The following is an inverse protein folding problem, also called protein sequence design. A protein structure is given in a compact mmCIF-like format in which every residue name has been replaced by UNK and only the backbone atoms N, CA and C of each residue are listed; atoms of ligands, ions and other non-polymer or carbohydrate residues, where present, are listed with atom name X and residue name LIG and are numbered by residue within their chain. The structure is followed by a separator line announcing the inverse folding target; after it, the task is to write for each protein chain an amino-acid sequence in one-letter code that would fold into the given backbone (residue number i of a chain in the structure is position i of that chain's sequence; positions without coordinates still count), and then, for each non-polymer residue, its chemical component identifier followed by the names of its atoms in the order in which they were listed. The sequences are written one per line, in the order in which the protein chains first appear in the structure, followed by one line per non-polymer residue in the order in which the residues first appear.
data_IF_634973195593
#
_entry.id   IF_634973195593
#
_cell.length_a   1.000
_cell.length_b   1.000
_cell.length_c   1.000
_cell.angle_alpha   90.00
_cell.angle_beta   90.00
_cell.angle_gamma   90.00
#
_symmetry.space_group_name_H-M   'P 1'
#
loop_
_entity.id
_entity.type
_entity.pdbx_description
1 polymer ?
#
# COMPACT_ATOMS: atom_id res chain seq x y z
N UNK A 1 -20.97 5.22 9.49
CA UNK A 1 -21.42 4.56 8.22
C UNK A 1 -20.48 4.31 7.59
N UNK A 2 -20.11 4.97 6.73
CA UNK A 2 -18.86 4.66 5.62
C UNK A 2 -17.62 4.07 6.80
N UNK A 3 -17.59 4.59 7.96
CA UNK A 3 -16.17 3.89 9.19
C UNK A 3 -16.43 2.46 9.00
N UNK A 4 -17.70 1.89 8.96
CA UNK A 4 -17.54 0.78 8.89
C UNK A 4 -17.14 -0.10 8.28
N UNK A 5 -16.69 0.86 6.83
CA UNK A 5 -15.86 -0.09 5.80
C UNK A 5 -14.08 0.54 5.39
N UNK A 6 -14.29 1.50 6.53
CA UNK A 6 -12.70 2.21 6.58
C UNK A 6 -11.88 1.83 7.72
N UNK A 7 -12.58 1.30 8.56
CA UNK A 7 -11.94 1.00 9.98
C UNK A 7 -10.04 0.27 9.32
N UNK A 8 -9.50 1.48 10.01
CA UNK A 8 -7.92 1.58 9.34
C UNK A 8 -7.36 -0.19 10.26
N UNK A 9 -6.58 -0.68 9.86
CA UNK A 9 -5.53 -1.32 10.70
C UNK A 9 -4.27 -1.15 10.97
N UNK A 10 -4.40 -0.69 12.09
CA UNK A 10 -3.15 -0.06 12.32
C UNK A 10 -1.71 -0.45 12.70
N UNK A 11 -0.45 -0.15 12.10
CA UNK A 11 0.46 -1.03 12.11
C UNK A 11 1.77 -0.42 12.63
N UNK A 12 2.08 -0.91 13.88
CA UNK A 12 2.40 0.21 14.69
C UNK A 12 4.50 0.40 14.63
N UNK A 13 4.55 -0.92 13.47
CA UNK A 13 6.13 -0.50 13.68
C UNK A 13 6.29 -0.80 12.12
N UNK A 14 7.82 -0.22 11.60
CA UNK A 14 8.13 -0.51 10.55
C UNK A 14 9.42 -1.52 10.41
N UNK A 15 10.41 -1.89 9.56
CA UNK A 15 11.22 -2.70 9.15
C UNK A 15 10.44 -4.01 8.95
N UNK A 16 9.45 -4.39 8.72
CA UNK A 16 8.85 -5.78 8.84
C UNK A 16 8.59 -5.70 7.45
N UNK A 17 7.93 -7.37 7.13
CA UNK A 17 7.41 -8.07 5.92
C UNK A 17 5.94 -7.71 6.19
N UNK A 18 4.62 -6.72 5.69
CA UNK A 18 3.53 -7.33 5.87
C UNK A 18 2.64 -7.61 4.54
N UNK A 19 1.66 -8.27 4.72
CA UNK A 19 0.56 -9.38 4.45
C UNK A 19 -0.84 -8.75 4.21
N UNK A 20 -0.87 -7.89 2.92
CA UNK A 20 -1.80 -7.44 2.82
C UNK A 20 -3.41 -7.75 2.36
N UNK A 21 -3.88 -7.39 2.49
CA UNK A 21 -5.50 -7.79 1.93
C UNK A 21 -6.29 -7.20 1.54
N UNK A 22 -6.78 -7.13 0.32
CA UNK A 22 -7.99 -6.50 -0.27
C UNK A 22 -8.96 -5.82 0.31
N UNK A 23 -9.77 -4.98 0.26
CA UNK A 23 -10.94 -4.35 0.87
C UNK A 23 -10.32 -3.28 2.28
N UNK A 24 -9.21 -3.59 2.40
CA UNK A 24 -8.48 -3.20 3.43
C UNK A 24 -7.83 -1.77 3.24
N UNK A 25 -7.38 -0.69 4.42
CA UNK A 25 -6.82 0.54 4.11
C UNK A 25 -6.23 0.44 5.99
N UNK A 26 -4.94 0.27 5.46
CA UNK A 26 -3.72 0.54 6.53
C UNK A 26 -2.73 1.30 6.33
N UNK A 27 -2.75 1.90 7.89
CA UNK A 27 -2.09 3.09 8.33
C UNK A 27 -1.18 2.62 9.68
N UNK A 28 -0.13 3.29 9.52
CA UNK A 28 0.90 3.43 10.16
C UNK A 28 1.18 4.23 11.45
N UNK A 29 1.17 3.78 12.25
CA UNK A 29 1.13 5.19 13.39
C UNK A 29 2.85 5.63 13.63
N UNK A 30 3.71 4.87 13.11
CA UNK A 30 4.66 5.50 13.43
C UNK A 30 5.68 5.63 12.06
N UNK A 31 6.92 6.00 11.58
CA UNK A 31 7.65 6.32 11.04
C UNK A 31 7.97 5.23 10.26
N UNK A 32 8.10 5.26 9.06
CA UNK A 32 8.62 3.95 8.01
C UNK A 32 9.88 3.96 7.37
N UNK A 33 10.29 3.10 7.65
CA UNK A 33 11.54 3.14 6.80
C UNK A 33 11.89 2.11 5.85
N UNK A 34 11.99 0.90 6.29
CA UNK A 34 12.20 -0.89 5.94
C UNK A 34 10.65 -1.01 5.82
N UNK A 35 10.37 -1.22 4.62
CA UNK A 35 8.87 -2.07 4.65
C UNK A 35 8.92 -2.61 3.34
N UNK A 36 8.45 -4.42 3.58
CA UNK A 36 8.16 -5.21 2.27
C UNK A 36 7.22 -5.42 2.27
N UNK A 37 5.54 -4.75 1.45
CA UNK A 37 4.36 -4.80 0.97
C UNK A 37 4.16 -6.30 0.18
N UNK A 38 3.61 -7.41 0.36
CA UNK A 38 2.98 -8.85 0.01
C UNK A 38 1.78 -8.50 -0.25
N UNK A 39 1.80 -8.10 -1.82
CA UNK A 39 0.00 -8.27 -1.88
C UNK A 39 -0.21 -9.63 -2.35
N UNK A 40 -1.86 -9.76 -2.23
CA UNK A 40 -2.21 -11.06 -2.21
C UNK A 40 -2.12 -11.09 -3.49
N UNK A 41 -2.48 -13.03 -3.57
CA UNK A 41 -2.79 -13.56 -4.99
C UNK A 41 -4.23 -13.20 -4.98
N UNK A 42 -4.70 -13.24 -6.61
CA UNK A 42 -6.46 -12.61 -6.66
C UNK A 42 -6.38 -13.82 -7.60
N UNK A 43 -7.37 -14.87 -6.70
CA UNK A 43 -8.01 -15.73 -8.32
C UNK A 43 -8.93 -15.29 -8.52
N UNK A 44 -9.75 -14.26 -8.11
CA UNK A 44 -11.24 -14.05 -8.39
C UNK A 44 -10.98 -12.61 -9.67
N UNK A 45 -10.46 -12.91 -11.27
CA UNK A 45 -9.97 -11.57 -11.55
C UNK A 45 -11.03 -11.63 -12.48
N UNK A 46 -12.69 -11.65 -11.97
CA UNK A 46 -13.57 -10.97 -12.60
C UNK A 46 -14.21 -9.71 -12.11
N UNK A 47 -13.84 -9.24 -10.62
CA UNK A 47 -14.15 -7.76 -10.21
C UNK A 47 -12.76 -7.52 -9.84
N UNK A 48 -12.95 -5.80 -9.99
CA UNK A 48 -11.76 -5.16 -9.20
C UNK A 48 -11.53 -5.24 -7.73
N UNK A 49 -10.15 -5.25 -7.50
CA UNK A 49 -9.85 -5.55 -6.19
C UNK A 49 -9.43 -4.11 -5.70
N UNK A 50 -9.59 -3.64 -4.70
CA UNK A 50 -8.62 -2.23 -4.17
C UNK A 50 -8.05 -2.77 -2.93
N UNK A 51 -6.91 -1.72 -2.98
CA UNK A 51 -6.32 -1.91 -0.51
C UNK A 51 -5.63 -0.34 -0.94
N UNK A 52 -5.50 0.41 0.17
CA UNK A 52 -4.76 1.23 0.69
C UNK A 52 -3.81 1.14 1.50
N UNK A 53 -3.11 2.05 1.69
CA UNK A 53 -2.42 2.32 2.77
C UNK A 53 -1.85 3.63 2.70
N UNK A 54 -1.82 4.19 4.41
CA UNK A 54 -0.99 5.57 4.57
C UNK A 54 0.45 5.39 5.73
N UNK A 55 1.16 6.06 5.34
CA UNK A 55 2.11 5.72 6.02
C UNK A 55 3.02 7.43 5.89
N UNK A 56 4.13 7.64 7.11
CA UNK A 56 4.89 8.70 6.57
C UNK A 56 6.10 8.23 6.66
N UNK A 57 6.88 8.62 6.07
CA UNK A 57 8.34 7.85 6.28
C UNK A 57 9.45 8.73 6.71
N UNK A 58 10.37 7.95 7.19
CA UNK A 58 11.68 8.45 8.27
C UNK A 58 12.76 8.83 7.23
N UNK A 59 13.65 9.09 7.69
CA UNK A 59 14.85 9.35 6.76
C UNK A 59 15.57 8.76 5.69
N UNK A 60 14.99 7.42 5.90
CA UNK A 60 16.00 6.15 4.78
C UNK A 60 14.91 5.64 4.21
N UNK A 61 13.87 5.77 3.98
CA UNK A 61 12.56 4.74 2.96
C UNK A 61 13.27 3.94 1.90
N UNK A 62 12.54 2.52 2.21
CA UNK A 62 12.43 1.63 0.99
C UNK A 62 11.32 1.08 1.48
N UNK A 63 10.58 0.84 0.64
CA UNK A 63 9.13 0.69 0.25
C UNK A 63 9.38 -0.03 -0.31
N UNK A 64 9.15 -1.85 -0.43
CA UNK A 64 8.95 -2.85 -1.66
C UNK A 64 7.45 -3.10 -1.91
N UNK A 65 7.00 -3.31 -2.58
CA UNK A 65 6.12 -3.71 -3.33
C UNK A 65 5.91 -5.73 -3.77
N UNK A 66 5.87 -6.44 -3.49
CA UNK A 66 5.72 -7.26 -4.29
C UNK A 66 4.36 -8.36 -4.75
N UNK A 67 4.76 -9.27 -6.06
CA UNK A 67 3.48 -10.03 -6.12
C UNK A 67 3.61 -10.51 -6.79
N UNK A 68 2.78 -11.99 -7.36
CA UNK A 68 2.62 -12.65 -8.53
C UNK A 68 2.61 -12.27 -9.53
N UNK A 69 1.67 -11.18 -9.77
CA UNK A 69 1.14 -10.38 -11.09
C UNK A 69 2.37 -9.16 -11.15
N UNK A 70 2.03 -8.72 -12.47
CA UNK A 70 3.03 -7.53 -12.38
C UNK A 70 1.91 -6.30 -12.01
N UNK A 71 3.01 -5.37 -11.71
CA UNK A 71 2.39 -4.23 -10.95
C UNK A 71 3.13 -2.84 -12.22
N UNK A 72 1.65 -2.36 -12.09
CA UNK A 72 2.41 -1.01 -12.94
C UNK A 72 2.12 0.26 -11.98
N UNK A 73 3.23 1.48 -12.24
CA UNK A 73 3.00 2.46 -11.65
C UNK A 73 2.35 3.32 -12.17
N UNK A 74 1.92 4.82 -11.78
CA UNK A 74 1.66 6.12 -12.11
C UNK A 74 3.42 6.86 -11.99
N UNK A 75 3.50 7.44 -13.02
CA UNK A 75 4.60 8.52 -13.12
C UNK A 75 5.85 8.15 -12.71
N UNK A 76 6.39 6.55 -12.49
CA UNK A 76 7.09 5.69 -11.56
C UNK A 76 7.03 5.61 -10.27
N UNK A 77 8.07 4.99 -9.57
CA UNK A 77 7.50 4.79 -8.71
C UNK A 77 8.90 5.21 -7.50
N UNK A 78 8.66 6.29 -6.79
CA UNK A 78 9.46 7.07 -5.81
C UNK A 78 9.17 7.21 -4.48
N UNK A 79 9.85 7.33 -3.60
CA UNK A 79 9.28 7.29 -1.96
C UNK A 79 9.97 8.33 -1.46
N UNK A 80 9.82 9.47 -0.93
CA UNK A 80 11.10 10.54 -0.46
C UNK A 80 10.63 10.43 0.99
N UNK A 81 11.82 10.99 1.76
CA UNK A 81 12.00 10.63 2.99
C UNK A 81 11.51 11.89 3.48
N UNK A 82 10.58 11.33 5.02
CA UNK A 82 10.04 12.68 5.78
C UNK A 82 8.97 12.57 4.85
N UNK A 83 8.13 12.25 4.10
CA UNK A 83 7.05 12.83 4.14
C UNK A 83 5.90 11.32 3.88
N UNK A 84 4.65 11.89 3.94
CA UNK A 84 3.35 11.46 4.09
C UNK A 84 2.77 10.93 2.86
N UNK A 85 2.88 9.76 2.90
CA UNK A 85 2.00 9.33 1.27
C UNK A 85 0.80 8.74 1.69
N UNK A 86 -0.06 8.53 0.72
CA UNK A 86 -1.07 7.82 0.43
C UNK A 86 -1.22 7.02 -0.84
N UNK A 87 -1.38 5.26 -1.06
CA UNK A 87 -1.02 4.74 -2.09
C UNK A 87 -2.31 3.73 -1.76
N UNK A 88 -2.41 3.72 -2.94
CA UNK A 88 -4.02 3.18 -3.25
C UNK A 88 -3.45 2.09 -4.64
N UNK A 89 -4.06 0.96 -4.42
CA UNK A 89 -3.58 -0.26 -5.04
C UNK A 89 -4.69 -0.77 -5.74
N UNK A 90 -5.11 -0.91 -6.85
CA UNK A 90 -6.39 -1.68 -7.35
C UNK A 90 -5.69 -2.79 -8.60
N UNK A 91 -6.31 -4.35 -8.40
CA UNK A 91 -5.79 -5.07 -9.54
C UNK A 91 -7.11 -4.99 -10.43
N UNK A 92 -6.76 -4.80 -11.23
CA UNK A 92 -7.85 -4.59 -12.76
C UNK A 92 -8.26 -6.12 -13.32
N UNK A 93 -7.81 -7.10 -12.58
CA UNK A 93 -7.82 -8.48 -13.32
C UNK A 93 -6.89 -9.40 -13.95
N UNK A 94 -5.19 -8.27 -14.05
CA UNK A 94 -4.73 -8.85 -15.16
C UNK A 94 -3.45 -8.43 -13.90
N UNK A 95 -2.88 -7.32 -13.54
CA UNK A 95 -2.18 -6.60 -13.19
C UNK A 95 -2.64 -5.74 -11.54
N UNK A 96 -1.44 -5.32 -10.65
CA UNK A 96 -1.85 -4.32 -9.82
C UNK A 96 -1.35 -3.28 -10.77
N UNK A 97 -2.47 -1.92 -10.01
CA UNK A 97 -2.50 -0.70 -10.42
C UNK A 97 -1.97 0.31 -9.15
N UNK A 98 -0.98 0.62 -9.24
CA UNK A 98 -0.44 1.35 -8.21
C UNK A 98 -0.38 3.32 -8.28
N UNK A 99 -0.84 3.89 -7.72
CA UNK A 99 -1.24 5.20 -7.86
C UNK A 99 -0.99 5.74 -6.10
N UNK A 100 0.15 6.89 -5.63
CA UNK A 100 0.23 7.42 -4.66
C UNK A 100 0.44 8.93 -4.92
N UNK A 101 0.73 9.78 -3.77
CA UNK A 101 0.49 11.03 -3.83
C UNK A 101 1.13 10.95 -2.42
N UNK A 102 1.27 12.77 -2.25
CA UNK A 102 1.72 13.00 -1.00
C UNK A 102 0.30 13.66 -0.25
N UNK A 103 0.38 13.37 0.57
CA UNK A 103 -1.27 13.93 1.77
C UNK A 103 -0.06 14.83 2.70
N UNK A 104 -0.55 16.08 2.51
CA UNK A 104 -0.08 17.37 3.28
C UNK A 104 -1.19 18.29 4.29
#
# INVERSE_FOLDING_TARGET
MFDEFYIPTIIPSSGETLDVEVGKYYRFDEEVNILIVNLPIIEDTTHIKVLQLVFTTGDAPAITLTSDSDIAYFSGYYIEPNTTYEINLMFNGTKWIVAYGIVE
#
